data_IF_429339956655
#
_entry.id   IF_429339956655
#
_cell.length_a   1.000
_cell.length_b   1.000
_cell.length_c   1.000
_cell.angle_alpha   90.00
_cell.angle_beta   90.00
_cell.angle_gamma   90.00
#
_symmetry.space_group_name_H-M   'P 1'
#
loop_
_entity.id
_entity.type
_entity.pdbx_description
1 polymer ?
#
# COMPACT_ATOMS: atom_id res chain seq x y z
N UNK A 1 7.90 -17.77 2.59
CA UNK A 1 9.01 -16.63 3.27
C UNK A 1 8.66 -15.14 4.09
N UNK A 2 7.23 -14.23 2.93
CA UNK A 2 6.68 -13.25 4.07
C UNK A 2 5.65 -14.14 5.34
N UNK A 3 4.98 -15.01 5.10
CA UNK A 3 4.35 -15.66 6.25
C UNK A 3 5.45 -15.98 7.35
N UNK A 4 6.71 -16.60 6.80
CA UNK A 4 7.59 -16.82 7.81
C UNK A 4 8.45 -16.20 8.57
N UNK A 5 8.39 -14.97 8.17
CA UNK A 5 8.57 -13.42 8.90
C UNK A 5 7.81 -13.15 9.93
N UNK A 6 6.34 -13.14 9.35
CA UNK A 6 5.02 -12.91 10.11
C UNK A 6 4.90 -13.83 11.50
N UNK A 7 5.23 -14.80 11.43
CA UNK A 7 5.21 -15.64 12.58
C UNK A 7 6.39 -15.90 13.26
N UNK A 8 7.34 -15.43 13.01
CA UNK A 8 8.81 -14.84 13.62
C UNK A 8 8.83 -13.70 14.58
N UNK A 9 7.85 -13.13 14.77
CA UNK A 9 7.83 -11.77 15.69
C UNK A 9 9.07 -10.84 14.78
N UNK A 10 9.34 -11.03 14.02
CA UNK A 10 10.21 -9.32 13.61
C UNK A 10 9.24 -8.50 13.06
N UNK A 11 9.37 -7.11 13.55
CA UNK A 11 8.59 -6.08 13.30
C UNK A 11 9.61 -5.23 12.30
N UNK A 12 10.87 -5.59 11.91
CA UNK A 12 11.67 -4.72 10.65
C UNK A 12 12.41 -5.76 9.86
N UNK A 13 12.12 -5.50 8.69
CA UNK A 13 13.23 -5.85 7.56
C UNK A 13 13.87 -5.36 6.87
N UNK A 14 15.24 -5.65 6.68
CA UNK A 14 15.62 -4.81 5.77
C UNK A 14 15.72 -5.20 4.29
N UNK A 15 15.01 -4.22 3.61
CA UNK A 15 15.19 -5.02 1.92
C UNK A 15 15.55 -3.86 0.77
N UNK A 16 15.62 -4.18 -0.17
CA UNK A 16 16.46 -3.24 -1.38
C UNK A 16 15.75 -2.21 -1.62
N UNK A 17 15.84 -1.23 -1.97
CA UNK A 17 15.18 -0.31 -2.83
C UNK A 17 15.54 0.22 -3.85
N UNK A 18 14.54 1.00 -4.89
CA UNK A 18 14.71 1.45 -5.71
C UNK A 18 15.59 3.01 -5.94
N UNK A 19 15.16 3.68 -4.50
CA UNK A 19 15.94 4.87 -3.91
C UNK A 19 17.64 4.96 -3.46
N UNK A 20 17.97 3.25 -2.92
CA UNK A 20 19.23 3.12 -2.64
C UNK A 20 20.01 2.12 -4.10
N UNK A 21 19.76 2.78 -4.84
CA UNK A 21 20.01 2.08 -5.88
C UNK A 21 21.18 2.99 -6.35
N UNK A 22 22.22 1.89 -6.83
CA UNK A 22 23.57 2.32 -7.57
C UNK A 22 23.97 2.45 -8.51
N UNK A 23 23.04 2.21 -9.61
CA UNK A 23 22.29 1.97 -11.09
C UNK A 23 23.13 3.19 -11.78
N UNK A 24 24.29 3.60 -12.73
CA UNK A 24 24.03 5.08 -12.91
C UNK A 24 22.87 5.72 -13.93
N UNK A 25 22.42 4.38 -14.71
CA UNK A 25 20.66 4.75 -15.22
C UNK A 25 20.25 3.85 -15.30
N UNK A 26 18.52 4.01 -14.91
CA UNK A 26 17.42 3.31 -14.82
C UNK A 26 18.01 2.54 -12.68
N UNK A 27 17.08 1.46 -12.35
CA UNK A 27 17.42 0.54 -11.60
C UNK A 27 17.66 -0.51 -11.78
N UNK A 28 18.26 -1.72 -11.21
CA UNK A 28 18.99 -2.80 -11.25
C UNK A 28 17.72 -3.50 -11.14
N UNK A 29 17.45 -4.86 -11.48
CA UNK A 29 16.39 -5.66 -11.54
C UNK A 29 16.68 -6.45 -10.12
N UNK A 30 17.46 -6.39 -9.47
CA UNK A 30 17.55 -6.53 -7.78
C UNK A 30 17.03 -5.57 -6.83
N UNK A 31 17.21 -4.18 -7.25
CA UNK A 31 16.02 -3.20 -6.55
C UNK A 31 14.84 -2.69 -7.12
N UNK A 32 14.82 -3.32 -7.59
CA UNK A 32 13.33 -3.09 -8.34
C UNK A 32 12.20 -4.29 -7.62
N UNK A 33 13.17 -5.41 -8.20
CA UNK A 33 12.35 -7.26 -7.66
C UNK A 33 11.29 -7.52 -8.75
N UNK A 34 10.29 -7.59 -8.19
CA UNK A 34 9.15 -8.76 -8.65
C UNK A 34 8.08 -7.32 -9.62
N UNK A 35 7.81 -7.83 -10.51
CA UNK A 35 6.82 -7.06 -11.80
C UNK A 35 5.92 -7.76 -11.04
N UNK A 36 4.65 -7.46 -10.67
CA UNK A 36 3.64 -7.14 -10.07
C UNK A 36 2.55 -7.42 -11.35
N UNK A 37 2.46 -7.15 -12.77
CA UNK A 37 1.65 -7.54 -13.59
C UNK A 37 1.79 -9.23 -14.17
N UNK A 38 3.33 -9.30 -14.76
CA UNK A 38 3.83 -10.34 -14.54
C UNK A 38 4.32 -11.77 -13.77
N UNK A 39 4.47 -11.09 -12.31
CA UNK A 39 4.35 -12.45 -10.56
C UNK A 39 5.41 -12.61 -10.82
N UNK A 40 6.74 -12.54 -12.03
CA UNK A 40 7.87 -12.95 -11.90
C UNK A 40 9.09 -11.96 -11.45
N UNK A 41 10.13 -11.82 -11.59
CA UNK A 41 11.27 -11.18 -11.39
C UNK A 41 11.18 -10.23 -13.08
N UNK A 42 11.50 -8.73 -12.84
CA UNK A 42 11.88 -8.03 -13.77
C UNK A 42 12.61 -8.22 -15.01
N UNK A 43 12.32 -8.51 -16.03
CA UNK A 43 12.74 -8.55 -17.11
C UNK A 43 14.63 -7.19 -17.40
N UNK A 44 15.57 -6.92 -17.75
CA UNK A 44 16.28 -6.41 -18.32
C UNK A 44 15.98 -5.40 -19.33
N UNK A 45 15.60 -4.55 -19.25
CA UNK A 45 15.17 -3.61 -20.33
C UNK A 45 13.48 -3.44 -19.99
N UNK A 46 12.89 -3.74 -18.87
CA UNK A 46 11.58 -2.90 -18.80
C UNK A 46 11.56 -1.44 -18.86
N UNK A 47 10.22 -0.73 -19.11
CA UNK A 47 10.07 0.58 -18.82
C UNK A 47 9.45 1.02 -17.64
N UNK A 48 10.01 0.35 -16.34
CA UNK A 48 9.87 0.57 -15.08
C UNK A 48 9.49 1.73 -14.45
N UNK A 49 9.82 2.68 -15.19
CA UNK A 49 9.52 4.46 -14.72
C UNK A 49 8.34 4.99 -15.43
N UNK A 50 7.62 4.29 -16.58
CA UNK A 50 6.41 4.53 -17.37
C UNK A 50 5.63 3.99 -17.01
N UNK A 51 5.70 2.78 -16.14
CA UNK A 51 5.07 1.53 -15.76
C UNK A 51 4.69 2.41 -14.37
N UNK A 52 5.30 2.50 -13.49
CA UNK A 52 5.53 3.34 -12.16
C UNK A 52 4.31 4.98 -12.58
N UNK A 53 4.70 5.69 -13.82
CA UNK A 53 3.98 6.74 -13.89
C UNK A 53 2.28 7.12 -14.17
N UNK A 54 2.16 5.12 -14.98
CA UNK A 54 0.70 4.66 -15.27
C UNK A 54 -0.07 4.40 -14.00
N UNK A 55 0.73 3.77 -13.09
CA UNK A 55 -0.02 2.78 -11.88
C UNK A 55 -0.13 3.70 -10.63
N UNK A 56 0.13 5.04 -11.02
CA UNK A 56 -0.28 6.57 -9.85
C UNK A 56 -1.25 6.91 -10.64
N UNK A 57 -0.61 7.66 -12.01
CA UNK A 57 -1.31 8.18 -12.93
C UNK A 57 -3.26 7.70 -12.98
N UNK A 58 -3.07 6.63 -13.77
CA UNK A 58 -4.30 6.47 -14.07
C UNK A 58 -5.68 5.84 -12.79
N UNK A 59 -5.12 5.44 -11.38
CA UNK A 59 -6.01 5.30 -10.29
C UNK A 59 -6.24 7.00 -9.91
N UNK A 60 -5.09 7.53 -9.90
CA UNK A 60 -5.73 9.45 -9.31
C UNK A 60 -6.86 10.04 -10.41
N UNK A 61 -6.37 9.98 -11.71
CA UNK A 61 -7.34 10.49 -12.11
C UNK A 61 -8.81 10.18 -11.80
N UNK A 62 -8.78 8.40 -12.07
CA UNK A 62 -10.36 7.98 -11.86
C UNK A 62 -10.39 8.00 -10.15
N UNK A 63 -9.95 8.40 -9.14
CA UNK A 63 -10.70 8.67 -8.28
C UNK A 63 -11.15 10.34 -7.78
N UNK A 64 -10.57 10.91 -8.79
CA UNK A 64 -11.07 12.02 -8.69
C UNK A 64 -12.28 12.80 -9.49
N UNK A 65 -12.21 11.77 -10.92
CA UNK A 65 -13.91 11.60 -11.41
C UNK A 65 -14.56 11.09 -10.45
N UNK A 66 -14.54 9.56 -10.01
CA UNK A 66 -15.54 9.09 -8.98
C UNK A 66 -15.99 9.82 -7.42
N UNK A 67 -14.70 11.02 -6.86
CA UNK A 67 -15.22 11.73 -6.26
C UNK A 67 -15.80 12.68 -5.93
N UNK A 68 -15.21 13.10 -7.46
CA UNK A 68 -16.34 14.74 -7.62
C UNK A 68 -18.29 14.35 -7.73
N UNK A 69 -18.22 12.67 -8.75
CA UNK A 69 -19.18 12.25 -9.17
C UNK A 69 -20.49 12.50 -8.08
N UNK A 70 -19.52 11.55 -6.90
CA UNK A 70 -20.65 10.92 -5.76
C UNK A 70 -20.54 12.27 -4.96
N UNK A 71 -19.69 13.23 -5.10
CA UNK A 71 -19.41 14.17 -4.05
C UNK A 71 -20.97 15.40 -3.74
N UNK A 72 -21.88 15.58 -5.15
CA UNK A 72 -22.79 16.06 -5.61
C UNK A 72 -24.45 15.46 -4.51
N UNK A 73 -23.92 14.15 -4.60
CA UNK A 73 -24.53 13.26 -3.21
C UNK A 73 -24.46 12.90 -1.90
N UNK A 74 -24.82 13.49 -0.88
CA UNK A 74 -24.27 13.46 0.30
C UNK A 74 -24.34 11.99 1.22
N UNK A 75 -23.03 11.19 1.11
CA UNK A 75 -23.38 10.58 2.05
C UNK A 75 -21.43 10.00 2.71
N UNK A 76 -21.58 11.08 3.87
CA UNK A 76 -20.38 10.80 4.44
C UNK A 76 -20.96 9.66 5.44
N UNK A 77 -20.26 8.60 5.05
CA UNK A 77 -20.20 7.60 6.59
C UNK A 77 -19.99 8.21 7.85
N UNK A 78 -21.28 8.63 8.23
CA UNK A 78 -21.03 9.07 9.64
C UNK A 78 -20.15 8.41 10.19
N UNK A 79 -19.07 8.79 10.79
CA UNK A 79 -18.02 8.30 11.87
C UNK A 79 -19.09 7.67 12.75
N UNK A 80 -19.13 6.47 13.20
CA UNK A 80 -19.87 6.26 14.43
C UNK A 80 -19.06 6.77 15.62
N UNK A 81 -20.58 7.21 16.24
CA UNK A 81 -20.02 8.09 17.35
C UNK A 81 -20.50 7.16 18.74
N UNK A 82 -20.48 5.75 18.52
CA UNK A 82 -20.58 5.14 19.24
C UNK A 82 -19.19 3.89 18.78
N UNK A 83 -18.78 3.55 20.30
CA UNK A 83 -18.04 2.16 20.05
C UNK A 83 -18.51 1.41 20.52
N UNK A 84 -18.60 -0.20 20.04
CA UNK A 84 -19.50 -1.02 20.63
C UNK A 84 -18.28 -2.54 20.66
N UNK A 85 -18.39 -2.80 21.82
CA UNK A 85 -17.11 -4.12 22.02
C UNK A 85 -17.19 -5.13 21.05
N UNK A 86 -16.09 -5.68 20.72
CA UNK A 86 -16.31 -6.76 19.47
C UNK A 86 -16.27 -7.69 20.25
N UNK A 87 -16.29 -8.38 21.81
CA UNK A 87 -16.28 -9.44 22.90
C UNK A 87 -16.69 -9.18 24.07
N UNK A 88 -17.73 -10.16 24.30
CA UNK A 88 -18.16 -10.06 25.69
C UNK A 88 -16.87 -9.74 26.94
N UNK A 89 -17.26 -8.80 27.44
CA UNK A 89 -16.66 -8.52 28.69
C UNK A 89 -17.28 -7.77 29.76
N UNK A 90 -16.65 -7.37 30.79
CA UNK A 90 -17.11 -6.50 32.07
C UNK A 90 -16.06 -4.85 31.79
N UNK A 91 -17.35 -3.81 31.97
CA UNK A 91 -16.07 -2.31 31.20
C UNK A 91 -15.94 -2.38 32.92
N UNK A 92 -14.97 -1.17 32.94
CA UNK A 92 -14.01 -0.56 34.22
C UNK A 92 -13.84 0.84 33.48
N UNK A 93 -14.67 1.90 34.24
CA UNK A 93 -14.59 3.12 34.15
C UNK A 93 -13.34 3.38 35.39
N UNK A 94 -11.99 3.46 34.43
CA UNK A 94 -11.15 4.66 35.13
C UNK A 94 -11.24 6.22 35.63
N UNK A 95 -11.82 5.99 36.63
CA UNK A 95 -11.74 7.61 36.92
C UNK A 95 -10.42 8.20 37.27
N UNK A 96 -10.27 9.34 36.98
CA UNK A 96 -9.27 10.21 37.38
C UNK A 96 -9.31 10.76 38.59
#
# INVERSE_FOLDING_TARGET
VARQIEMSGMDEVRIRSALTCESKRGVCALCYGRDLARGKMVTIGEAIGIIAAQSIGEPGTQLTMRTFHIGGTASRFVEQSYVQAKHQGKIKFQAL
#
